data_IF_573861071207
#
_entry.id   IF_573861071207
#
_cell.length_a   1.000
_cell.length_b   1.000
_cell.length_c   1.000
_cell.angle_alpha   90.00
_cell.angle_beta   90.00
_cell.angle_gamma   90.00
#
_symmetry.space_group_name_H-M   'P 1'
#
loop_
_entity.id
_entity.type
_entity.pdbx_description
1 polymer ?
#
# COMPACT_ATOMS: atom_id res chain seq x y z
N UNK A 1 86.08 -5.58 16.83
CA UNK A 1 84.80 -5.96 17.69
C UNK A 1 83.57 -5.64 16.92
N UNK A 2 83.20 -6.45 15.99
CA UNK A 2 82.14 -5.39 15.28
C UNK A 2 80.53 -6.27 15.74
N UNK A 3 79.72 -5.28 16.50
CA UNK A 3 78.23 -5.53 16.63
C UNK A 3 77.64 -5.33 15.61
N UNK A 4 76.67 -6.80 15.24
CA UNK A 4 76.13 -7.29 14.71
C UNK A 4 74.53 -6.77 15.28
N UNK A 5 74.02 -5.87 14.32
CA UNK A 5 72.32 -5.31 14.71
C UNK A 5 71.54 -5.94 14.09
N UNK A 6 70.71 -7.13 14.85
CA UNK A 6 69.45 -7.84 14.44
C UNK A 6 68.19 -7.11 14.09
N UNK A 7 68.14 -7.04 13.07
CA UNK A 7 66.80 -6.10 12.44
C UNK A 7 65.32 -7.55 12.86
N UNK A 8 64.53 -7.20 14.16
CA UNK A 8 63.39 -8.26 13.77
C UNK A 8 62.33 -7.65 12.79
N UNK A 9 62.22 -7.44 11.85
CA UNK A 9 60.91 -7.27 11.08
C UNK A 9 59.70 -8.02 11.20
N UNK A 10 58.77 -7.59 12.52
CA UNK A 10 57.42 -7.60 12.66
C UNK A 10 56.85 -8.08 11.21
N UNK A 11 56.27 -9.01 10.47
CA UNK A 11 55.05 -8.87 9.71
C UNK A 11 53.68 -8.69 10.24
N UNK A 12 53.09 -7.85 10.17
CA UNK A 12 51.90 -7.75 10.50
C UNK A 12 51.25 -8.71 9.18
N UNK A 13 50.44 -9.54 10.13
CA UNK A 13 49.20 -10.38 8.86
C UNK A 13 47.67 -9.35 9.50
N UNK A 14 47.75 -8.81 8.24
CA UNK A 14 46.14 -8.17 8.19
C UNK A 14 45.02 -9.19 7.94
N UNK A 15 44.52 -10.02 8.61
CA UNK A 15 42.97 -10.67 8.29
C UNK A 15 42.41 -9.72 7.70
N UNK A 16 41.63 -9.86 6.15
CA UNK A 16 40.42 -9.44 5.82
C UNK A 16 39.17 -9.64 7.16
N UNK A 17 38.46 -8.74 7.32
CA UNK A 17 37.32 -9.29 8.33
C UNK A 17 36.20 -8.98 7.27
N UNK A 18 35.89 -10.21 7.04
CA UNK A 18 34.72 -10.53 6.20
C UNK A 18 33.46 -10.33 6.76
N UNK A 19 32.79 -9.19 7.10
CA UNK A 19 31.74 -8.71 7.78
C UNK A 19 30.76 -9.34 6.86
N UNK A 20 30.14 -10.60 7.49
CA UNK A 20 28.83 -11.34 6.88
C UNK A 20 27.86 -10.68 7.13
N UNK A 21 27.67 -9.55 6.26
CA UNK A 21 26.28 -8.86 6.67
C UNK A 21 25.45 -10.03 7.14
N UNK A 22 24.73 -10.14 8.31
CA UNK A 22 24.02 -10.87 8.62
C UNK A 22 22.46 -10.50 8.16
N UNK A 23 21.91 -11.01 7.27
CA UNK A 23 20.47 -10.92 6.33
C UNK A 23 19.45 -11.18 7.51
N UNK A 24 19.26 -9.54 8.37
CA UNK A 24 18.12 -9.88 9.11
C UNK A 24 17.09 -10.42 8.29
N UNK A 25 16.62 -12.25 8.82
CA UNK A 25 16.04 -12.99 8.85
C UNK A 25 14.38 -11.85 8.94
N UNK A 26 13.58 -11.49 7.90
CA UNK A 26 12.38 -11.29 7.96
C UNK A 26 11.34 -12.63 8.38
N UNK A 27 10.44 -12.50 9.46
CA UNK A 27 9.34 -12.65 9.71
C UNK A 27 7.86 -13.16 8.72
N UNK A 28 8.17 -12.49 7.73
CA UNK A 28 7.46 -12.67 6.40
C UNK A 28 7.88 -12.06 4.90
N UNK A 29 7.14 -12.48 4.11
CA UNK A 29 7.41 -12.65 2.32
C UNK A 29 7.37 -11.04 2.03
N UNK A 30 6.60 -10.64 2.53
CA UNK A 30 5.84 -8.98 1.95
C UNK A 30 5.30 -8.84 2.81
N UNK A 31 5.28 -7.76 3.06
CA UNK A 31 4.63 -6.35 3.49
C UNK A 31 4.06 -5.44 2.99
N UNK A 32 2.60 -5.53 2.92
CA UNK A 32 1.51 -4.37 2.12
C UNK A 32 1.01 -3.50 3.31
N UNK A 33 0.91 -2.12 2.26
CA UNK A 33 -0.58 -1.16 3.22
C UNK A 33 -0.96 -0.59 2.37
N UNK A 34 -1.85 -0.38 2.59
CA UNK A 34 -3.23 0.73 2.09
C UNK A 34 -3.17 1.98 2.98
N UNK A 35 -3.29 3.57 1.77
CA UNK A 35 -2.69 4.37 2.54
C UNK A 35 -3.86 5.23 2.11
N UNK A 36 -5.07 6.20 2.62
CA UNK A 36 -5.87 6.67 1.91
C UNK A 36 -5.11 8.48 2.40
N UNK A 37 -4.15 9.12 1.44
CA UNK A 37 -3.53 9.91 1.75
C UNK A 37 -3.98 11.31 2.05
N UNK A 38 -5.24 11.38 1.72
CA UNK A 38 -6.24 12.41 2.09
C UNK A 38 -6.13 13.62 0.65
N UNK A 39 -6.68 14.20 -0.25
CA UNK A 39 -6.93 14.75 -0.86
C UNK A 39 -5.71 15.85 -0.42
N UNK A 40 -4.84 16.09 -1.40
CA UNK A 40 -3.55 17.25 -1.08
C UNK A 40 -4.01 18.90 -1.14
N UNK A 41 -5.31 18.72 -1.91
CA UNK A 41 -6.04 20.50 -1.97
C UNK A 41 -6.90 20.74 -1.06
N UNK A 42 -7.57 19.86 -0.04
CA UNK A 42 -8.40 19.98 1.05
C UNK A 42 -7.67 21.23 2.06
N UNK A 43 -8.69 21.67 2.10
CA UNK A 43 -8.42 22.53 3.29
C UNK A 43 -8.93 22.35 4.43
N UNK A 44 -7.89 21.53 5.35
CA UNK A 44 -7.93 21.20 6.26
C UNK A 44 -6.96 22.05 8.02
N UNK A 45 -7.23 22.91 7.50
CA UNK A 45 -6.65 24.16 8.24
C UNK A 45 -4.73 23.34 8.61
N UNK A 46 -4.46 22.92 9.82
CA UNK A 46 -3.40 22.52 10.50
C UNK A 46 -3.03 21.55 9.51
N UNK A 47 -3.68 20.79 9.52
CA UNK A 47 -3.63 19.50 8.76
C UNK A 47 -3.67 19.22 7.31
N UNK A 48 -3.66 20.48 6.93
CA UNK A 48 -3.46 20.79 4.95
C UNK A 48 -2.25 19.80 4.73
N UNK A 49 -2.29 19.65 3.20
CA UNK A 49 -0.91 18.96 2.92
C UNK A 49 0.08 19.46 3.06
N UNK A 50 0.31 20.81 2.52
CA UNK A 50 1.40 21.55 3.13
C UNK A 50 2.26 22.02 4.31
N UNK A 51 1.47 21.15 5.52
CA UNK A 51 1.59 21.48 6.86
C UNK A 51 2.26 19.96 7.04
N UNK A 52 1.42 18.84 6.54
CA UNK A 52 1.83 17.44 7.05
C UNK A 52 2.75 16.50 5.77
N UNK A 53 2.85 17.28 4.94
CA UNK A 53 3.30 16.06 4.02
C UNK A 53 5.07 15.54 4.60
N UNK A 54 5.75 16.20 5.50
CA UNK A 54 7.11 15.53 6.07
C UNK A 54 6.80 14.30 7.27
N UNK A 55 5.41 13.96 8.08
CA UNK A 55 4.93 13.00 8.34
C UNK A 55 4.20 11.78 7.48
N UNK A 56 3.51 11.86 6.30
CA UNK A 56 3.65 11.17 5.43
C UNK A 56 5.13 10.59 4.86
N UNK A 57 6.47 10.96 4.76
CA UNK A 57 7.56 11.06 4.42
C UNK A 57 7.98 10.01 5.44
N UNK A 58 7.97 10.39 6.99
CA UNK A 58 8.58 9.90 7.78
C UNK A 58 7.39 8.51 7.95
N UNK A 59 6.65 8.59 7.77
CA UNK A 59 5.99 7.28 8.12
C UNK A 59 5.70 5.90 7.18
N UNK A 60 6.11 6.26 5.76
CA UNK A 60 7.03 5.62 4.98
C UNK A 60 8.02 5.24 5.27
N UNK A 61 9.03 6.00 5.61
CA UNK A 61 10.79 5.72 6.00
C UNK A 61 10.83 5.10 7.11
N UNK A 62 9.25 4.81 8.23
CA UNK A 62 9.48 3.93 9.12
C UNK A 62 8.99 2.84 8.47
N UNK A 63 7.86 2.68 7.93
CA UNK A 63 7.26 1.61 7.67
C UNK A 63 7.61 0.70 6.80
N UNK A 64 8.76 1.07 5.60
CA UNK A 64 8.98 0.76 4.73
C UNK A 64 8.35 -0.73 3.76
N UNK A 65 7.24 -0.09 3.21
CA UNK A 65 6.12 -1.02 2.68
C UNK A 65 6.77 -2.11 1.31
N UNK A 66 6.84 -3.34 1.28
CA UNK A 66 7.71 -3.63 -0.33
C UNK A 66 6.46 -3.66 -1.36
N UNK A 67 4.82 -3.11 -1.18
CA UNK A 67 3.96 -2.64 -2.25
C UNK A 67 3.06 -2.16 -1.26
N UNK A 68 2.31 -0.76 -1.51
CA UNK A 68 1.41 0.41 -1.36
C UNK A 68 0.54 0.84 -1.93
N UNK A 69 -0.70 0.80 -2.23
CA UNK A 69 -1.57 1.47 -2.28
C UNK A 69 -1.92 3.19 -1.51
N UNK A 70 -2.14 3.84 -2.28
CA UNK A 70 -2.98 5.09 -1.93
C UNK A 70 -3.71 6.04 -2.41
N UNK A 71 -4.70 6.40 -2.06
CA UNK A 71 -6.44 6.80 -2.51
C UNK A 71 -6.12 8.58 -2.04
N UNK A 72 -6.94 8.66 -2.71
CA UNK A 72 -6.95 10.70 -2.88
C UNK A 72 -5.61 11.11 -2.95
N UNK A 73 -4.88 10.30 -3.70
CA UNK A 73 -3.56 11.33 -3.97
C UNK A 73 -3.62 12.15 -5.20
N UNK A 74 -3.19 13.31 -5.58
CA UNK A 74 -3.12 13.93 -6.73
C UNK A 74 -1.53 13.93 -7.55
N UNK A 75 -1.70 13.88 -8.54
CA UNK A 75 0.03 14.35 -9.22
C UNK A 75 1.01 15.19 -8.30
N UNK A 76 0.91 15.96 -7.56
CA UNK A 76 1.83 16.20 -6.55
C UNK A 76 2.03 15.88 -5.43
N UNK A 77 1.08 14.93 -4.92
CA UNK A 77 1.34 14.19 -3.72
C UNK A 77 1.90 12.70 -4.49
N UNK A 78 1.89 12.27 -5.78
CA UNK A 78 2.33 11.27 -6.21
C UNK A 78 4.07 11.33 -6.54
N UNK A 79 4.10 12.63 -6.90
CA UNK A 79 5.93 12.99 -7.36
C UNK A 79 6.72 13.53 -5.95
N UNK A 80 5.70 14.01 -5.22
CA UNK A 80 6.92 14.11 -3.69
C UNK A 80 6.79 12.67 -3.25
N UNK A 81 5.99 11.50 -3.24
CA UNK A 81 6.63 10.16 -2.67
C UNK A 81 7.52 9.99 -3.49
N UNK A 82 7.28 9.81 -4.94
CA UNK A 82 8.33 9.83 -5.92
C UNK A 82 9.83 10.21 -5.39
N UNK A 83 10.08 11.16 -5.50
CA UNK A 83 11.18 12.34 -5.33
C UNK A 83 11.95 11.86 -3.85
N UNK A 84 10.99 11.66 -2.54
CA UNK A 84 11.75 11.39 -1.75
C UNK A 84 11.96 10.55 -1.22
N UNK A 85 11.96 9.23 -2.47
CA UNK A 85 11.99 7.99 -2.15
C UNK A 85 12.48 7.35 -3.40
N UNK A 86 13.48 7.43 -3.64
CA UNK A 86 13.95 6.81 -4.95
C UNK A 86 13.96 5.51 -5.33
N UNK A 87 14.02 4.66 -3.86
CA UNK A 87 13.98 2.94 -4.08
C UNK A 87 12.50 2.41 -4.26
N UNK A 88 11.27 3.57 -4.69
CA UNK A 88 10.19 2.99 -4.87
C UNK A 88 9.88 3.65 -6.12
N UNK A 89 9.07 2.82 -6.81
CA UNK A 89 8.31 3.23 -8.10
C UNK A 89 6.78 3.32 -8.16
N UNK A 90 6.44 3.82 -9.02
CA UNK A 90 5.08 4.43 -9.02
C UNK A 90 4.20 3.79 -10.65
N UNK A 91 2.68 3.13 -10.55
CA UNK A 91 1.79 2.90 -11.23
C UNK A 91 0.61 3.75 -10.60
N UNK A 92 0.04 4.11 -11.83
CA UNK A 92 -1.43 4.19 -11.66
C UNK A 92 -2.00 5.92 -12.54
N UNK A 93 -3.29 6.15 -12.85
CA UNK A 93 -3.46 7.63 -13.56
C UNK A 93 -4.43 8.15 -12.70
N UNK A 94 -4.71 9.33 -12.91
CA UNK A 94 -5.90 10.20 -12.81
C UNK A 94 -7.16 9.90 -13.21
N UNK A 95 -8.06 9.49 -12.20
CA UNK A 95 -9.04 9.02 -12.34
C UNK A 95 -10.04 9.94 -13.37
N UNK A 96 -9.80 11.40 -13.53
CA UNK A 96 -10.69 12.15 -14.48
C UNK A 96 -10.57 11.98 -16.38
N UNK A 97 -9.38 11.84 -16.81
CA UNK A 97 -8.69 12.02 -17.77
C UNK A 97 -7.97 10.30 -17.97
N UNK A 98 -7.45 10.05 -17.35
CA UNK A 98 -6.36 8.57 -17.36
C UNK A 98 -5.09 9.03 -17.59
N UNK A 99 -4.72 9.94 -16.93
CA UNK A 99 -3.07 10.63 -17.46
C UNK A 99 -2.91 11.30 -16.23
N UNK A 100 -3.22 12.55 -15.38
CA UNK A 100 -2.81 13.11 -14.52
C UNK A 100 -3.57 13.85 -13.78
N UNK A 101 -4.96 14.21 -14.15
CA UNK A 101 -6.25 15.11 -13.82
C UNK A 101 -7.19 13.84 -12.59
N UNK A 102 -6.97 14.55 -11.68
CA UNK A 102 -8.10 13.95 -10.55
C UNK A 102 -7.16 13.09 -9.62
N UNK A 103 -7.84 12.33 -8.79
CA UNK A 103 -7.27 11.16 -7.72
C UNK A 103 -6.87 10.13 -8.56
N UNK A 104 -5.64 9.84 -8.03
CA UNK A 104 -4.82 8.58 -8.55
C UNK A 104 -5.35 7.13 -7.41
N UNK A 105 -5.61 6.27 -7.72
CA UNK A 105 -5.44 5.08 -7.34
C UNK A 105 -4.13 4.04 -7.21
N UNK A 106 -2.81 5.08 -7.18
CA UNK A 106 -1.36 4.80 -7.62
C UNK A 106 -0.94 3.41 -6.54
N UNK A 107 -0.16 2.47 -7.29
CA UNK A 107 0.43 1.59 -6.72
C UNK A 107 1.78 1.75 -6.56
N UNK A 108 2.70 1.81 -5.35
CA UNK A 108 3.96 1.82 -5.31
C UNK A 108 4.78 0.67 -4.88
N UNK A 109 5.61 0.41 -5.22
CA UNK A 109 6.63 -0.55 -4.86
C UNK A 109 7.97 -0.44 -5.04
N UNK A 110 8.56 -1.18 -3.67
CA UNK A 110 10.02 -0.78 -3.41
C UNK A 110 11.02 -1.83 -4.53
N UNK A 111 11.40 -1.23 -5.50
CA UNK A 111 12.74 -1.73 -6.85
C UNK A 111 13.51 -3.12 -5.88
N UNK A 112 14.42 -2.85 -4.66
CA UNK A 112 14.95 -3.64 -4.08
C UNK A 112 14.09 -5.22 -4.05
N UNK A 113 12.99 -4.66 -3.34
CA UNK A 113 12.26 -5.94 -2.94
C UNK A 113 11.37 -6.69 -4.09
N UNK A 114 10.66 -5.95 -5.30
CA UNK A 114 9.23 -6.52 -5.97
C UNK A 114 9.74 -5.59 -7.30
N UNK A 115 9.37 -6.41 -8.01
CA UNK A 115 9.63 -6.40 -9.81
C UNK A 115 8.29 -6.34 -9.76
N UNK A 116 7.88 -5.12 -10.72
CA UNK A 116 6.71 -4.97 -11.46
C UNK A 116 6.43 -5.57 -13.06
N UNK A 117 5.66 -6.49 -13.60
CA UNK A 117 5.66 -7.16 -14.17
C UNK A 117 4.62 -6.40 -15.71
N UNK A 118 3.40 -6.10 -14.93
CA UNK A 118 2.30 -5.47 -16.04
C UNK A 118 1.34 -5.18 -14.53
N UNK A 119 1.01 -4.12 -15.54
CA UNK A 119 -0.22 -3.35 -14.65
C UNK A 119 -1.67 -2.61 -15.82
N UNK A 120 -2.37 -2.44 -15.23
CA UNK A 120 -3.46 -1.55 -15.60
C UNK A 120 -4.21 -1.11 -14.83
N UNK A 121 -5.32 0.24 -15.33
CA UNK A 121 -6.43 0.60 -14.42
C UNK A 121 -7.25 0.77 -15.22
N UNK A 122 -8.91 0.37 -14.71
CA UNK A 122 -10.25 0.68 -15.29
C UNK A 122 -10.53 1.32 -14.56
N UNK A 123 -11.84 1.71 -14.68
CA UNK A 123 -13.47 2.67 -14.21
C UNK A 123 -14.24 1.58 -13.79
N UNK A 124 -14.21 2.06 -12.76
CA UNK A 124 -15.70 1.15 -12.00
C UNK A 124 -16.91 1.55 -12.65
N UNK A 125 -17.23 1.62 -13.16
CA UNK A 125 -18.56 1.72 -14.05
C UNK A 125 -18.90 1.19 -15.37
N UNK A 126 -20.24 1.17 -16.05
CA UNK A 126 -20.38 0.09 -17.25
C UNK A 126 -19.90 0.37 -18.23
N UNK A 127 -18.81 1.18 -18.30
CA UNK A 127 -17.93 1.60 -19.24
C UNK A 127 -16.05 1.62 -18.77
N UNK A 128 -15.55 0.14 -18.16
CA UNK A 128 -14.80 0.22 -17.48
C UNK A 128 -13.00 0.69 -18.22
N UNK A 129 -13.26 1.01 -19.53
CA UNK A 129 -11.99 0.83 -20.66
C UNK A 129 -11.58 2.77 -20.70
N UNK A 130 -12.76 3.36 -20.10
CA UNK A 130 -12.48 4.70 -20.17
C UNK A 130 -13.02 5.35 -19.13
N UNK A 131 -12.24 6.93 -18.74
CA UNK A 131 -12.88 8.05 -18.02
C UNK A 131 -14.31 8.02 -17.65
N UNK A 132 -14.98 7.41 -16.59
CA UNK A 132 -16.66 7.17 -16.67
C UNK A 132 -16.98 7.26 -15.38
N UNK A 133 -18.13 7.77 -15.56
CA UNK A 133 -19.00 7.74 -13.88
C UNK A 133 -19.80 6.57 -13.70
N UNK A 134 -19.90 5.64 -12.76
CA UNK A 134 -20.76 4.26 -12.96
C UNK A 134 -21.86 4.51 -12.14
N UNK A 135 -23.09 4.23 -12.40
CA UNK A 135 -24.30 3.86 -11.85
C UNK A 135 -24.90 5.37 -10.76
N UNK A 136 -24.96 4.59 -9.48
CA UNK A 136 -25.32 6.48 -8.43
C UNK A 136 -23.69 6.84 -8.02
N UNK A 137 -22.88 6.97 -8.42
CA UNK A 137 -21.30 7.49 -8.31
C UNK A 137 -21.67 9.16 -8.21
N UNK A 138 -20.86 9.56 -6.92
CA UNK A 138 -20.84 11.01 -6.90
C UNK A 138 -19.59 11.74 -7.77
N UNK A 139 -18.40 10.95 -7.99
CA UNK A 139 -17.04 11.12 -8.77
C UNK A 139 -17.10 9.62 -9.65
N UNK A 140 -16.24 10.09 -10.80
CA UNK A 140 -15.49 8.75 -10.96
C UNK A 140 -14.37 7.72 -9.81
N UNK A 141 -14.45 6.40 -10.38
CA UNK A 141 -13.98 5.66 -8.82
C UNK A 141 -12.64 4.30 -10.28
N UNK A 142 -11.97 4.16 -9.75
CA UNK A 142 -10.72 3.47 -10.67
C UNK A 142 -10.27 2.42 -9.51
N UNK A 143 -10.17 1.21 -10.37
CA UNK A 143 -9.26 -0.24 -9.29
C UNK A 143 -8.12 0.55 -10.43
N UNK A 144 -6.85 0.35 -9.52
CA UNK A 144 -5.50 0.19 -10.45
C UNK A 144 -4.66 -1.26 -10.03
N UNK A 145 -4.51 -2.11 -11.18
CA UNK A 145 -3.84 -4.08 -10.44
C UNK A 145 -2.42 -3.80 -10.94
N UNK A 146 -1.57 -4.42 -10.28
CA UNK A 146 -0.43 -4.75 -11.19
C UNK A 146 0.18 -6.26 -10.68
N UNK A 147 0.92 -6.81 -11.69
CA UNK A 147 1.37 -8.18 -11.40
C UNK A 147 2.56 -8.11 -11.18
N UNK A 148 2.90 -8.64 -10.12
CA UNK A 148 4.52 -7.99 -9.61
C UNK A 148 5.07 -9.61 -9.78
N UNK A 149 6.64 -9.34 -9.18
CA UNK A 149 6.76 -10.51 -9.01
C UNK A 149 8.30 -10.52 -7.53
N UNK A 150 7.67 -11.08 -6.51
CA UNK A 150 8.75 -10.94 -5.33
C UNK A 150 10.22 -11.33 -5.34
N UNK A 151 11.13 -10.81 -5.54
CA UNK A 151 12.56 -10.79 -5.26
C UNK A 151 13.25 -12.03 -4.68
N UNK A 152 13.05 -12.33 -3.43
CA UNK A 152 13.55 -13.00 -2.76
C UNK A 152 12.98 -14.30 -2.78
N UNK A 153 11.88 -14.62 -3.11
CA UNK A 153 11.46 -15.95 -3.05
C UNK A 153 10.74 -16.30 -4.50
N UNK A 154 10.78 -15.48 -5.62
CA UNK A 154 10.08 -15.83 -6.88
C UNK A 154 8.68 -15.80 -7.46
N UNK A 155 8.34 -15.29 -6.07
CA UNK A 155 6.73 -15.73 -6.04
C UNK A 155 6.14 -14.88 -6.81
N UNK A 156 5.28 -15.03 -8.10
CA UNK A 156 4.24 -13.88 -8.34
C UNK A 156 3.12 -13.30 -7.86
N UNK A 157 2.62 -12.95 -8.06
CA UNK A 157 1.44 -12.22 -7.08
C UNK A 157 0.66 -10.38 -7.64
N UNK A 158 -0.50 -10.66 -7.17
CA UNK A 158 -1.14 -9.29 -7.92
C UNK A 158 -1.56 -8.41 -6.31
N UNK A 159 -1.36 -7.33 -7.05
CA UNK A 159 -1.70 -6.15 -6.05
C UNK A 159 -2.56 -5.45 -6.67
N UNK A 160 -3.72 -4.97 -6.48
CA UNK A 160 -4.86 -4.28 -6.47
C UNK A 160 -5.50 -2.93 -5.64
N UNK A 161 -5.16 -2.04 -6.06
CA UNK A 161 -5.64 -0.59 -5.64
C UNK A 161 -7.01 -0.02 -6.02
N UNK A 162 -7.79 0.76 -4.92
CA UNK A 162 -8.86 0.95 -5.21
C UNK A 162 -9.68 2.27 -4.39
N UNK A 163 -10.44 3.23 -4.47
CA UNK A 163 -11.36 3.76 -3.46
C UNK A 163 -12.68 3.60 -4.01
N UNK A 164 -13.43 3.41 -3.08
CA UNK A 164 -15.03 3.01 -3.79
C UNK A 164 -15.33 4.68 -3.45
N UNK A 165 -17.03 4.33 -3.93
CA UNK A 165 -17.67 5.36 -3.89
C UNK A 165 -17.86 5.88 -2.39
N UNK A 166 -18.04 7.38 -1.92
CA UNK A 166 -18.27 7.92 -0.71
C UNK A 166 -19.83 8.02 0.04
N UNK A 167 -20.61 8.27 -1.82
CA UNK A 167 -22.40 8.25 -1.73
C UNK A 167 -23.25 7.26 -2.28
N UNK A 168 -22.84 6.82 -3.28
CA UNK A 168 -23.57 5.85 -3.99
C UNK A 168 -23.29 4.70 -3.71
N UNK A 169 -24.12 3.65 -3.28
CA UNK A 169 -24.42 2.52 -2.48
C UNK A 169 -24.12 1.37 -3.80
N UNK A 170 -25.12 1.88 -4.67
CA UNK A 170 -24.52 0.92 -5.63
C UNK A 170 -23.52 1.30 -6.35
N UNK A 171 -23.14 2.30 -6.57
CA UNK A 171 -21.58 2.17 -7.29
C UNK A 171 -20.88 1.53 -6.12
N UNK A 172 -20.83 1.84 -5.13
CA UNK A 172 -20.15 0.37 -4.24
C UNK A 172 -20.06 -0.90 -4.38
N UNK A 173 -21.42 -1.20 -4.08
CA UNK A 173 -21.88 -2.88 -4.54
C UNK A 173 -21.41 -3.44 -6.21
N UNK A 174 -22.06 -2.99 -7.01
CA UNK A 174 -21.50 -2.97 -8.34
C UNK A 174 -19.76 -2.79 -8.67
N UNK A 175 -19.03 -1.81 -8.17
CA UNK A 175 -17.81 -1.09 -8.33
C UNK A 175 -16.57 -2.22 -8.07
N UNK A 176 -17.28 -2.96 -6.64
CA UNK A 176 -16.62 -4.22 -6.06
C UNK A 176 -17.28 -5.36 -6.86
N UNK A 177 -18.41 -5.67 -7.31
CA UNK A 177 -18.61 -7.14 -8.20
C UNK A 177 -17.56 -6.87 -8.81
N UNK A 178 -17.40 -5.79 -9.96
CA UNK A 178 -16.46 -5.49 -11.38
C UNK A 178 -14.75 -5.78 -10.69
N UNK A 179 -14.56 -5.26 -9.56
CA UNK A 179 -13.16 -5.16 -9.19
C UNK A 179 -13.02 -7.06 -8.98
N UNK A 180 -13.34 -7.64 -8.37
CA UNK A 180 -13.95 -9.14 -8.69
C UNK A 180 -14.18 -9.74 -9.79
N UNK A 181 -15.20 -9.83 -10.68
CA UNK A 181 -14.87 -10.19 -12.06
C UNK A 181 -13.85 -9.75 -12.70
N UNK A 182 -13.12 -8.56 -12.64
CA UNK A 182 -11.86 -8.38 -13.53
C UNK A 182 -10.52 -9.09 -12.97
N UNK A 183 -10.32 -9.30 -11.39
CA UNK A 183 -9.65 -9.95 -11.03
C UNK A 183 -9.18 -11.48 -11.15
N UNK A 184 -10.65 -11.71 -12.03
CA UNK A 184 -10.56 -13.30 -12.06
C UNK A 184 -10.41 -13.76 -13.45
N UNK A 185 -10.63 -12.08 -14.11
CA UNK A 185 -10.31 -12.33 -15.76
C UNK A 185 -8.82 -12.68 -15.85
N UNK A 186 -7.91 -11.41 -15.06
CA UNK A 186 -6.52 -10.88 -15.08
C UNK A 186 -5.59 -11.94 -14.55
N UNK A 187 -6.41 -12.82 -13.57
CA UNK A 187 -5.42 -13.83 -12.50
C UNK A 187 -5.92 -15.01 -13.14
N UNK A 188 -6.11 -15.63 -14.12
CA UNK A 188 -6.23 -16.82 -14.69
C UNK A 188 -4.77 -18.01 -14.36
N UNK A 189 -3.79 -17.49 -14.25
CA UNK A 189 -3.13 -18.49 -13.21
C UNK A 189 -3.23 -18.56 -11.81
N UNK A 190 -4.28 -18.05 -11.08
CA UNK A 190 -4.29 -18.23 -9.82
C UNK A 190 -2.97 -18.00 -8.49
N UNK A 191 -2.40 -16.65 -9.39
CA UNK A 191 -1.58 -16.30 -7.93
C UNK A 191 -1.64 -15.85 -6.89
N UNK A 192 -1.34 -15.70 -6.07
CA UNK A 192 -1.75 -14.79 -4.95
C UNK A 192 -1.85 -13.04 -5.17
N UNK A 193 -3.05 -12.68 -4.16
CA UNK A 193 -3.20 -11.37 -4.55
C UNK A 193 -3.67 -10.87 -3.30
N UNK A 194 -3.45 -9.41 -3.47
CA UNK A 194 -4.26 -8.38 -2.51
C UNK A 194 -4.99 -7.48 -3.14
N UNK A 195 -5.77 -6.80 -2.38
CA UNK A 195 -6.58 -6.23 -2.73
C UNK A 195 -6.75 -5.12 -1.43
N UNK A 196 -6.21 -3.70 -1.99
CA UNK A 196 -6.16 -2.60 -0.89
C UNK A 196 -7.13 -1.34 -1.16
N UNK A 197 -7.65 -0.75 -0.04
CA UNK A 197 -8.34 0.60 -0.74
C UNK A 197 -9.46 1.00 0.49
N UNK A 198 -9.73 1.91 0.43
CA UNK A 198 -10.90 2.97 0.71
C UNK A 198 -12.13 2.03 0.39
N UNK A 199 -12.96 1.51 1.03
CA UNK A 199 -14.05 0.79 0.44
C UNK A 199 -15.07 1.83 0.54
N UNK A 200 -15.03 2.91 1.93
CA UNK A 200 -16.16 3.56 2.23
C UNK A 200 -17.54 3.26 2.85
N UNK A 201 -17.18 1.58 3.14
CA UNK A 201 -17.97 0.58 3.51
C UNK A 201 -17.59 0.47 4.93
N UNK A 202 -18.73 0.04 6.30
CA UNK A 202 -18.65 -1.04 7.47
C UNK A 202 -18.09 -2.26 7.00
N UNK A 203 -17.91 -3.00 8.21
CA UNK A 203 -17.42 -4.46 7.91
C UNK A 203 -18.84 -5.23 7.79
N UNK A 204 -19.99 -5.12 8.25
CA UNK A 204 -21.09 -4.96 8.36
C UNK A 204 -21.95 -5.23 6.75
N UNK A 205 -21.43 -4.33 5.89
CA UNK A 205 -21.74 -3.90 4.56
C UNK A 205 -22.32 -5.32 4.09
N UNK A 206 -23.46 -5.29 3.36
CA UNK A 206 -23.73 -7.17 2.96
C UNK A 206 -23.18 -6.60 1.22
N UNK A 207 -22.64 -5.70 0.86
CA UNK A 207 -21.87 -5.37 -0.39
C UNK A 207 -20.28 -6.54 -0.48
N UNK A 208 -20.13 -6.26 0.67
CA UNK A 208 -18.45 -7.08 0.98
C UNK A 208 -18.57 -8.95 0.79
N UNK A 209 -20.17 -9.11 1.10
CA UNK A 209 -20.41 -10.99 0.87
C UNK A 209 -19.77 -11.37 -0.02
N UNK A 210 -19.60 -10.89 -1.00
CA UNK A 210 -18.98 -11.12 -2.53
C UNK A 210 -17.87 -11.62 -2.94
N UNK A 211 -17.16 -10.72 -1.91
CA UNK A 211 -15.58 -10.53 -1.91
C UNK A 211 -14.94 -11.60 -1.38
N UNK A 212 -15.74 -11.49 0.24
CA UNK A 212 -14.97 -12.52 0.92
C UNK A 212 -15.70 -13.75 0.86
N UNK A 213 -16.18 -14.08 0.02
CA UNK A 213 -16.63 -15.73 -0.67
C UNK A 213 -14.96 -15.71 -1.29
N UNK A 214 -14.51 -14.62 -2.07
CA UNK A 214 -13.05 -14.78 -2.91
C UNK A 214 -11.91 -14.69 -2.12
N UNK A 215 -11.82 -13.75 -0.73
CA UNK A 215 -10.43 -13.22 -0.24
C UNK A 215 -10.56 -12.95 0.92
N UNK A 216 -10.08 -13.02 1.95
CA UNK A 216 -9.90 -13.07 3.33
C UNK A 216 -9.39 -11.58 3.79
N UNK A 217 -10.16 -11.19 4.91
CA UNK A 217 -9.89 -9.45 5.31
C UNK A 217 -8.06 -10.55 6.39
N UNK A 218 -7.49 -9.11 5.77
CA UNK A 218 -6.43 -9.47 6.46
C UNK A 218 -6.21 -9.58 8.16
N UNK A 219 -7.19 -8.33 8.32
CA UNK A 219 -7.61 -7.81 9.79
C UNK A 219 -8.11 -8.98 10.54
N UNK A 220 -9.04 -9.82 10.02
CA UNK A 220 -9.82 -10.89 10.86
C UNK A 220 -9.02 -12.13 10.39
N UNK A 221 -8.37 -12.32 9.53
CA UNK A 221 -7.13 -13.73 9.88
C UNK A 221 -5.85 -13.75 10.54
N UNK A 222 -5.20 -12.80 10.71
CA UNK A 222 -4.11 -12.05 11.33
C UNK A 222 -4.28 -12.76 12.42
N UNK A 223 -3.17 -13.31 13.30
CA UNK A 223 -2.87 -14.07 14.39
C UNK A 223 -2.63 -12.39 15.35
N UNK A 224 -1.93 -11.58 14.81
CA UNK A 224 -1.65 -10.18 14.75
C UNK A 224 -2.30 -9.77 14.78
N UNK A 225 -3.08 -8.80 15.42
CA UNK A 225 -3.73 -7.76 14.71
C UNK A 225 -4.62 -6.85 16.18
N UNK A 226 -5.33 -5.51 15.27
CA UNK A 226 -5.72 -4.87 15.96
C UNK A 226 -7.01 -4.39 15.42
N UNK A 227 -7.73 -3.24 16.77
CA UNK A 227 -9.27 -2.95 16.88
C UNK A 227 -9.53 -1.26 16.46
N UNK A 228 -8.29 -0.95 16.14
CA UNK A 228 -8.35 0.79 15.80
C UNK A 228 -9.51 1.07 14.90
N UNK A 229 -9.99 2.42 14.78
CA UNK A 229 -10.46 2.66 13.57
C UNK A 229 -9.82 2.77 12.52
N UNK A 230 -10.01 2.99 10.93
CA UNK A 230 -9.25 3.48 9.77
C UNK A 230 -9.85 5.10 9.54
N UNK A 231 -10.74 5.53 10.16
CA UNK A 231 -11.45 6.76 9.68
C UNK A 231 -11.18 7.34 10.67
N UNK A 232 -9.64 8.30 10.90
CA UNK A 232 -9.77 9.28 12.19
C UNK A 232 -10.24 10.50 12.34
N UNK A 233 -10.68 11.12 11.12
CA UNK A 233 -11.27 12.37 10.86
C UNK A 233 -10.37 13.56 11.60
N UNK A 234 -9.03 13.70 11.75
CA UNK A 234 -8.23 14.32 12.57
C UNK A 234 -8.90 14.31 14.23
N UNK A 235 -9.06 13.37 14.27
CA UNK A 235 -9.32 13.11 15.83
C UNK A 235 -10.59 13.00 15.92
N UNK A 236 -11.63 13.30 15.32
CA UNK A 236 -12.99 13.78 15.86
C UNK A 236 -14.03 11.84 14.58
N UNK A 237 -13.06 11.43 14.35
CA UNK A 237 -13.94 10.02 14.18
C UNK A 237 -14.42 9.19 15.01
N UNK A 238 -14.97 8.31 14.87
CA UNK A 238 -15.84 7.37 16.02
C UNK A 238 -14.57 6.29 15.99
N UNK A 239 -14.82 5.36 17.34
CA UNK A 239 -13.95 3.83 17.18
C UNK A 239 -14.12 3.10 16.34
N UNK A 240 -15.64 2.84 15.89
CA UNK A 240 -16.36 1.48 14.96
C UNK A 240 -16.15 2.21 13.25
N UNK A 241 -15.45 3.25 13.19
CA UNK A 241 -15.17 3.87 11.87
C UNK A 241 -13.81 2.79 10.99
N UNK A 242 -14.08 1.30 10.69
CA UNK A 242 -13.43 1.00 9.98
C UNK A 242 -13.70 0.68 8.77
N UNK A 243 -13.18 1.95 7.62
CA UNK A 243 -13.53 1.65 5.91
C UNK A 243 -12.53 1.13 4.95
N UNK A 244 -11.24 1.38 5.83
CA UNK A 244 -9.79 0.60 4.58
C UNK A 244 -9.46 -0.44 5.05
N UNK A 245 -9.64 -1.29 3.44
CA UNK A 245 -9.22 -2.82 3.63
C UNK A 245 -8.26 -3.23 3.36
N UNK A 246 -7.46 -4.58 3.74
CA UNK A 246 -6.56 -5.33 3.07
C UNK A 246 -6.98 -6.85 2.65
N UNK A 247 -7.57 -6.71 1.89
CA UNK A 247 -7.66 -8.13 2.15
C UNK A 247 -6.98 -9.36 1.21
N UNK A 248 -6.90 -10.54 1.39
CA UNK A 248 -5.90 -11.41 0.40
C UNK A 248 -6.57 -12.99 0.04
N UNK A 249 -5.74 -13.27 -0.85
CA UNK A 249 -6.08 -14.44 -1.39
C UNK A 249 -4.51 -15.21 -1.91
N UNK A 250 -4.56 -16.91 -1.22
CA UNK A 250 -3.56 -17.40 -2.24
C UNK A 250 -1.94 -16.87 -1.51
N UNK A 251 -2.50 -16.81 -0.04
CA UNK A 251 -1.20 -16.78 0.66
C UNK A 251 -1.10 -17.62 1.74
N UNK A 252 -0.19 -18.48 1.48
CA UNK A 252 0.37 -19.52 2.87
C UNK A 252 -0.54 -18.69 4.55
N UNK A 253 0.32 -17.65 4.71
CA UNK A 253 -0.11 -17.11 6.14
C UNK A 253 -0.65 -15.47 5.85
N UNK A 254 -1.56 -14.72 6.96
CA UNK A 254 -1.00 -13.42 6.82
C UNK A 254 -0.72 -13.22 8.21
N UNK A 255 0.67 -12.99 8.80
CA UNK A 255 1.54 -13.46 10.08
C UNK A 255 0.78 -12.04 10.95
N UNK A 256 0.35 -10.93 10.17
CA UNK A 256 0.21 -9.37 10.90
C UNK A 256 -0.94 -8.48 10.45
N UNK A 257 -1.11 -7.48 11.09
CA UNK A 257 -2.29 -6.95 10.78
C UNK A 257 -2.48 -5.61 11.75
N UNK A 258 -2.00 -4.04 11.28
CA UNK A 258 -1.80 -3.54 12.20
C UNK A 258 -2.22 -1.68 11.24
N UNK A 259 -3.05 -0.98 12.26
CA UNK A 259 -3.56 0.24 11.58
C UNK A 259 -2.75 1.13 12.58
N UNK A 260 -1.59 2.23 11.66
CA UNK A 260 -0.63 2.75 12.04
C UNK A 260 -1.27 4.58 12.44
N UNK A 261 -1.51 4.44 14.12
CA UNK A 261 -1.98 5.11 15.17
C UNK A 261 -0.35 6.13 15.04
N UNK A 262 1.01 5.67 14.73
CA UNK A 262 1.86 6.48 15.63
C UNK A 262 1.52 7.89 15.18
N UNK A 263 2.42 8.74 16.25
CA UNK A 263 2.70 10.00 15.93
C UNK A 263 3.99 9.91 14.91
N UNK A 264 4.61 10.84 14.08
CA UNK A 264 5.45 10.93 12.89
C UNK A 264 5.70 12.60 13.33
N UNK A 265 6.70 12.52 14.40
CA UNK A 265 7.56 14.44 14.61
C UNK A 265 6.62 14.67 15.28
N UNK A 266 6.14 16.11 15.48
CA UNK A 266 4.93 17.04 15.13
C UNK A 266 3.65 16.74 15.45
N UNK A 267 3.37 15.74 14.06
CA UNK A 267 1.89 15.90 13.44
C UNK A 267 1.75 14.22 14.41
N UNK A 268 0.22 14.71 14.61
CA UNK A 268 -0.31 13.35 15.38
C UNK A 268 -1.16 12.43 14.69
N UNK A 269 -1.33 13.25 13.03
CA UNK A 269 -1.88 12.39 12.08
C UNK A 269 -1.35 12.80 10.49
N UNK A 270 -0.96 11.50 10.10
CA UNK A 270 -0.60 11.58 8.75
C UNK A 270 -1.65 11.73 7.39
N UNK A 271 -3.04 11.61 8.04
CA UNK A 271 -4.70 11.91 7.05
C UNK A 271 -5.30 11.39 7.94
N UNK A 272 -6.49 12.06 7.45
CA UNK A 272 -7.57 12.00 8.39
C UNK A 272 -8.15 10.59 8.29
N UNK A 273 -7.41 9.46 7.35
CA UNK A 273 -7.59 7.82 7.77
C UNK A 273 -5.93 7.50 8.49
N UNK A 274 -5.94 6.46 9.36
CA UNK A 274 -5.33 5.97 9.38
C UNK A 274 -4.20 4.97 8.60
N UNK A 275 -3.03 4.47 8.12
CA UNK A 275 -3.09 3.82 7.15
C UNK A 275 -2.68 2.45 7.91
N UNK A 276 -2.88 1.09 6.98
CA UNK A 276 -3.05 0.03 7.42
C UNK A 276 -1.94 -0.55 6.76
N UNK A 277 -1.50 -1.94 7.62
CA UNK A 277 -0.64 -2.99 6.41
C UNK A 277 -0.47 -4.39 7.37
N UNK A 278 -0.19 -5.28 6.40
CA UNK A 278 -0.26 -6.57 6.58
C UNK A 278 1.01 -7.13 5.83
N UNK A 279 1.08 -8.18 6.77
CA UNK A 279 2.54 -8.96 6.70
C UNK A 279 1.87 -10.39 6.23
N UNK A 280 2.65 -10.80 5.01
CA UNK A 280 2.35 -11.87 4.09
C UNK A 280 3.16 -12.98 4.16
N UNK A 281 2.86 -14.00 3.95
CA UNK A 281 3.61 -15.18 3.71
C UNK A 281 3.16 -16.30 2.64
N UNK A 282 3.89 -16.54 1.43
CA UNK A 282 3.93 -17.07 0.17
C UNK A 282 3.49 -18.37 0.47
#
# INVERSE_FOLDING_TARGET
MRKLTLIVSAVLMVLPFISSAQKQTRDYDLKVMSYNIRMGTAKDGTNSWEYRYPATAMMIQDQKPDVFGVQEAFDFQIRFIEDNFTDYDCVGVGRDNGKSEGEHMSIFWNKKTVKMIKWGTFWLSETPEKPSKGWDAACKRTATWALMKDKNTGKMFYFVNTHLDHRGSEARRQGLNLIVSRIDEINQKGYPMVLTGDFNMKPDDAALTGLEQRMQSARKIAPKTDNHATLNLWGKGKADMVIDYIYVSGFSACTEYHTITEKYGAWKYVSDHYPIYAKLIF
#
